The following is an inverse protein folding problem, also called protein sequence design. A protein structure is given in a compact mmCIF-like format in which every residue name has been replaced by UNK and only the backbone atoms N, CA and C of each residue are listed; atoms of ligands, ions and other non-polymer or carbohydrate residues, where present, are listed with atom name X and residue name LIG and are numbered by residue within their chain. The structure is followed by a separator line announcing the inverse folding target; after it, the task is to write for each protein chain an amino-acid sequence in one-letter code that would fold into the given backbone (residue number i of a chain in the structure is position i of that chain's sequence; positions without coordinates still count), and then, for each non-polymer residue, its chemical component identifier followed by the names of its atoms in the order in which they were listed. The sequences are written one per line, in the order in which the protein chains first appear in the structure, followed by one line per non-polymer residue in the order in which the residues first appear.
data_IF_150990161144
#
_entry.id   IF_150990161144
#
_cell.length_a   1.000
_cell.length_b   1.000
_cell.length_c   1.000
_cell.angle_alpha   90.00
_cell.angle_beta   90.00
_cell.angle_gamma   90.00
#
_symmetry.space_group_name_H-M   'P 1'
#
loop_
_entity.id
_entity.type
_entity.pdbx_description
1 polymer ?
#
# COMPACT_ATOMS: atom_id res chain seq x y z
N UNK A 1 60.03 -25.87 52.27
CA UNK A 1 59.75 -25.96 51.09
C UNK A 1 58.00 -26.24 50.91
N UNK A 2 57.54 -25.01 50.82
CA UNK A 2 56.21 -24.86 50.50
C UNK A 2 55.82 -25.52 48.58
N UNK A 3 54.44 -26.12 48.40
CA UNK A 3 54.37 -26.69 46.69
C UNK A 3 53.47 -24.99 46.32
N UNK A 4 54.29 -24.18 45.51
CA UNK A 4 53.00 -23.26 44.43
C UNK A 4 52.64 -23.96 43.64
N UNK A 5 50.81 -23.92 43.43
CA UNK A 5 49.63 -24.45 42.63
C UNK A 5 49.83 -23.20 41.76
N UNK A 6 50.30 -23.74 40.19
CA UNK A 6 49.80 -22.94 39.36
C UNK A 6 48.15 -23.19 38.85
N UNK A 7 47.34 -21.99 38.87
CA UNK A 7 46.22 -21.63 38.68
C UNK A 7 46.36 -21.62 37.10
N UNK A 8 46.03 -22.38 36.14
CA UNK A 8 45.80 -22.22 34.82
C UNK A 8 44.62 -21.63 34.71
N UNK A 9 44.19 -20.27 34.33
CA UNK A 9 43.18 -19.87 33.68
C UNK A 9 42.64 -20.29 31.63
N UNK A 10 42.27 -21.04 31.68
CA UNK A 10 41.73 -21.19 30.96
C UNK A 10 40.57 -20.00 30.22
N UNK A 11 41.30 -19.29 29.53
CA UNK A 11 40.26 -18.10 28.58
C UNK A 11 39.52 -18.55 27.61
N UNK A 12 38.01 -18.56 27.90
CA UNK A 12 36.92 -19.35 26.87
C UNK A 12 36.58 -18.28 25.69
N UNK A 13 37.50 -18.22 24.44
CA UNK A 13 36.79 -17.55 23.22
C UNK A 13 35.66 -17.92 22.84
N UNK A 14 34.24 -17.43 23.63
CA UNK A 14 33.29 -17.22 22.91
C UNK A 14 33.18 -16.66 22.17
N UNK A 15 33.17 -17.19 20.46
CA UNK A 15 33.19 -16.50 19.60
C UNK A 15 31.26 -16.18 19.34
N UNK A 16 30.67 -15.73 19.77
CA UNK A 16 29.39 -14.75 19.42
C UNK A 16 29.45 -14.76 17.78
N UNK A 17 29.05 -15.85 17.30
CA UNK A 17 28.32 -15.85 15.63
C UNK A 17 27.44 -14.31 15.78
N UNK A 18 27.97 -13.48 15.67
CA UNK A 18 26.51 -12.61 15.16
C UNK A 18 25.53 -12.99 14.07
N UNK A 19 24.98 -13.69 13.61
CA UNK A 19 24.20 -13.75 12.43
C UNK A 19 23.65 -12.44 12.03
N UNK A 20 24.51 -12.14 11.07
CA UNK A 20 23.61 -10.62 10.28
C UNK A 20 22.54 -11.02 9.52
N UNK A 21 21.33 -10.67 10.27
CA UNK A 21 19.93 -10.60 9.93
C UNK A 21 20.23 -10.01 8.60
N UNK A 22 20.35 -10.97 7.97
CA UNK A 22 19.93 -10.25 6.12
C UNK A 22 19.12 -9.50 6.51
N UNK A 23 18.65 -8.19 5.59
CA UNK A 23 17.40 -7.76 5.41
C UNK A 23 16.28 -8.40 4.52
N UNK A 24 15.39 -8.84 5.04
CA UNK A 24 14.45 -9.57 3.99
C UNK A 24 14.04 -8.79 3.30
N UNK A 25 13.78 -9.42 2.02
CA UNK A 25 12.98 -8.87 1.05
C UNK A 25 11.69 -9.33 0.60
N UNK A 26 10.47 -8.37 1.08
CA UNK A 26 9.25 -8.63 1.06
C UNK A 26 8.74 -8.06 -0.01
N UNK A 27 8.20 -8.80 -0.40
CA UNK A 27 6.43 -8.80 -1.09
C UNK A 27 5.48 -8.50 -1.00
N UNK A 28 4.39 -7.48 -1.12
CA UNK A 28 3.00 -7.39 -0.51
C UNK A 28 2.10 -7.71 -1.98
N UNK A 29 1.55 -8.53 -2.02
CA UNK A 29 0.65 -9.43 -2.91
C UNK A 29 -0.90 -9.26 -2.51
N UNK A 30 -1.86 -8.03 -3.46
CA UNK A 30 -3.06 -8.60 -3.18
C UNK A 30 -3.76 -9.84 -4.19
N UNK A 31 -4.70 -11.14 -3.53
CA UNK A 31 -5.40 -11.75 -4.18
C UNK A 31 -6.55 -11.77 -3.88
N UNK A 32 -7.31 -12.43 -4.69
CA UNK A 32 -8.93 -12.77 -4.69
C UNK A 32 -8.93 -14.60 -5.19
N UNK A 33 -9.89 -14.70 -4.79
CA UNK A 33 -10.14 -16.62 -5.45
C UNK A 33 -10.78 -16.42 -6.57
N UNK A 34 -10.69 -17.00 -7.81
CA UNK A 34 -11.61 -17.19 -8.59
C UNK A 34 -12.99 -16.76 -8.42
N UNK A 35 -13.44 -16.77 -9.36
CA UNK A 35 -14.90 -16.18 -9.54
C UNK A 35 -16.14 -17.31 -9.49
N UNK A 36 -15.41 -18.15 -9.66
CA UNK A 36 -15.98 -19.80 -9.38
C UNK A 36 -15.98 -20.52 -8.36
N UNK A 37 -15.41 -20.18 -7.11
CA UNK A 37 -15.26 -20.54 -6.12
C UNK A 37 -16.15 -20.10 -5.10
N UNK A 38 -17.13 -21.40 -4.46
CA UNK A 38 -18.20 -21.21 -3.63
C UNK A 38 -18.18 -19.76 -2.72
N UNK A 39 -16.67 -19.77 -2.09
CA UNK A 39 -16.30 -18.82 -0.89
C UNK A 39 -15.83 -18.09 -1.33
N UNK A 40 -15.72 -16.29 -1.65
CA UNK A 40 -14.34 -15.47 -2.17
C UNK A 40 -13.76 -15.18 -1.27
N UNK A 41 -12.72 -15.22 -1.00
CA UNK A 41 -11.33 -14.66 -0.66
C UNK A 41 -10.32 -13.55 -1.40
N UNK A 42 -10.56 -12.73 -0.44
CA UNK A 42 -9.18 -11.53 -0.92
C UNK A 42 -8.66 -11.60 0.48
N UNK A 43 -7.68 -10.65 -0.08
CA UNK A 43 -6.85 -10.59 1.06
C UNK A 43 -4.93 -9.74 0.13
N UNK A 44 -4.69 -9.30 0.85
CA UNK A 44 -2.64 -9.03 1.50
C UNK A 44 -2.33 -10.59 1.47
N UNK A 45 -1.59 -10.87 0.78
CA UNK A 45 -0.44 -12.02 1.29
C UNK A 45 0.99 -11.13 1.40
N UNK A 46 1.80 -11.33 2.13
CA UNK A 46 2.81 -11.18 2.40
C UNK A 46 4.02 -12.08 2.19
N UNK A 47 5.24 -12.00 0.97
CA UNK A 47 5.44 -13.19 0.36
C UNK A 47 7.24 -12.56 0.77
N UNK A 48 8.22 -13.79 1.23
CA UNK A 48 9.77 -13.66 1.35
C UNK A 48 10.10 -13.92 -0.40
N UNK A 49 10.41 -12.78 -1.10
CA UNK A 49 11.16 -12.87 -2.02
C UNK A 49 12.93 -12.25 -2.18
N UNK A 50 13.53 -12.66 -1.52
CA UNK A 50 14.37 -12.29 -0.76
C UNK A 50 15.59 -13.83 -1.35
N UNK A 51 16.31 -13.80 -2.34
CA UNK A 51 16.59 -15.09 -2.87
C UNK A 51 17.77 -15.99 -2.05
N UNK A 52 18.18 -15.07 -0.92
CA UNK A 52 19.10 -15.72 0.10
C UNK A 52 18.81 -16.19 1.29
N UNK A 53 17.08 -16.11 0.81
CA UNK A 53 16.26 -16.51 2.54
C UNK A 53 16.22 -18.20 2.51
N UNK A 54 16.03 -18.72 3.05
CA UNK A 54 15.53 -20.17 3.47
C UNK A 54 13.92 -20.30 3.08
N UNK A 55 13.47 -19.15 3.08
CA UNK A 55 12.05 -18.56 2.86
C UNK A 55 11.69 -18.43 1.25
N UNK A 56 12.42 -18.20 0.77
CA UNK A 56 12.31 -17.51 -0.81
C UNK A 56 11.09 -18.44 -1.00
N UNK A 57 9.96 -17.41 -1.69
CA UNK A 57 8.88 -17.43 -2.99
C UNK A 57 7.54 -18.33 -1.23
N UNK A 58 7.96 -18.33 -0.14
CA UNK A 58 6.91 -18.79 0.99
C UNK A 58 5.94 -17.33 1.09
N UNK A 59 4.73 -17.74 1.35
CA UNK A 59 3.75 -16.55 1.67
C UNK A 59 4.49 -16.72 3.42
N UNK A 60 4.61 -15.58 4.14
CA UNK A 60 4.82 -15.89 5.55
C UNK A 60 3.33 -15.35 6.20
N UNK A 61 3.13 -14.21 5.92
CA UNK A 61 1.60 -14.04 6.38
C UNK A 61 0.47 -13.61 5.62
N UNK A 62 -0.58 -13.70 5.60
CA UNK A 62 -1.97 -13.04 4.99
C UNK A 62 -3.13 -12.68 5.56
N UNK A 63 -3.12 -11.12 5.35
CA UNK A 63 -4.13 -10.27 5.42
C UNK A 63 -5.68 -10.31 5.23
N UNK A 64 -6.66 -11.06 5.52
CA UNK A 64 -7.79 -11.05 5.12
C UNK A 64 -8.39 -9.96 5.09
N UNK A 65 -8.82 -9.61 3.97
CA UNK A 65 -9.56 -8.19 3.31
C UNK A 65 -11.49 -9.00 3.61
N UNK A 66 -11.91 -7.85 3.33
CA UNK A 66 -13.39 -7.92 3.09
C UNK A 66 -14.17 -8.65 1.76
N UNK A 67 -14.73 -9.74 1.53
CA UNK A 67 -15.07 -10.37 0.33
C UNK A 67 -16.00 -9.25 -0.56
N UNK A 68 -15.48 -9.07 -1.68
CA UNK A 68 -16.27 -8.27 -2.93
C UNK A 68 -15.68 -6.96 -2.56
N UNK A 69 -14.77 -6.77 -1.91
CA UNK A 69 -14.06 -5.32 -2.47
C UNK A 69 -13.22 -5.16 -3.49
N UNK A 70 -13.08 -6.08 -3.91
CA UNK A 70 -12.02 -5.86 -5.77
C UNK A 70 -11.17 -5.34 -4.96
N UNK A 71 -9.99 -5.75 -4.64
CA UNK A 71 -8.75 -5.04 -4.40
C UNK A 71 -7.93 -5.03 -5.31
N UNK A 72 -7.35 -3.96 -5.56
CA UNK A 72 -6.89 -3.64 -6.86
C UNK A 72 -5.27 -3.20 -6.87
N UNK A 73 -5.26 -2.12 -6.34
CA UNK A 73 -3.48 -1.84 -6.29
C UNK A 73 -3.18 -1.59 -5.14
N UNK A 74 -2.13 -1.27 -4.45
CA UNK A 74 -1.01 -1.37 -3.42
C UNK A 74 -0.36 -0.31 -3.59
N UNK A 75 -0.35 0.75 -3.21
CA UNK A 75 0.41 2.27 -2.92
C UNK A 75 1.32 2.22 -1.20
N UNK A 76 2.31 3.07 -1.80
CA UNK A 76 3.47 3.02 -0.19
C UNK A 76 3.20 4.77 -0.31
N UNK A 77 2.91 4.89 0.86
CA UNK A 77 3.58 6.51 1.12
C UNK A 77 5.25 6.56 1.22
N UNK A 78 5.88 7.15 1.21
CA UNK A 78 7.21 8.12 0.88
C UNK A 78 8.06 7.53 1.53
N UNK A 79 8.18 7.55 2.94
CA UNK A 79 8.86 6.68 3.85
C UNK A 79 8.62 5.07 3.88
N UNK A 80 8.04 4.42 3.17
CA UNK A 80 6.84 3.25 2.98
C UNK A 80 6.42 2.06 4.76
N UNK A 81 6.35 3.74 5.33
CA UNK A 81 5.48 3.05 6.64
C UNK A 81 4.19 2.66 6.53
N UNK A 82 3.58 2.87 5.40
CA UNK A 82 1.87 2.49 5.14
C UNK A 82 1.84 2.11 3.81
N UNK A 83 1.27 1.30 3.74
CA UNK A 83 0.64 0.52 2.38
C UNK A 83 -1.09 1.06 1.95
N UNK A 84 -0.87 1.52 1.15
CA UNK A 84 -2.51 2.09 0.56
C UNK A 84 -3.29 0.54 -0.34
N UNK A 85 -4.51 0.50 -0.21
CA UNK A 85 -4.45 -0.45 -1.16
C UNK A 85 -6.22 0.28 -1.60
N UNK A 86 -5.95 0.31 -2.89
CA UNK A 86 -7.34 0.78 -3.39
C UNK A 86 -8.42 -0.61 -3.55
N UNK A 87 -9.89 -0.01 -4.03
CA UNK A 87 -10.77 -1.21 -4.43
C UNK A 87 -11.62 -0.73 -5.37
N UNK A 88 -12.08 -1.69 -6.32
CA UNK A 88 -13.27 -1.31 -7.20
C UNK A 88 -14.55 -1.56 -6.73
N UNK A 89 -14.47 -2.29 -6.09
CA UNK A 89 -16.26 -2.51 -5.50
C UNK A 89 -16.54 -1.60 -4.66
N UNK A 90 -16.05 -1.34 -3.88
CA UNK A 90 -16.20 -0.67 -2.27
C UNK A 90 -15.55 1.11 -2.33
N UNK A 91 -16.67 1.70 -2.06
CA UNK A 91 -15.97 3.10 -1.23
C UNK A 91 -15.35 3.07 -0.18
N UNK A 92 -14.07 1.82 -0.32
CA UNK A 92 -13.14 2.16 0.67
C UNK A 92 -12.07 2.14 0.32
N UNK A 93 -10.73 2.57 1.30
CA UNK A 93 -9.54 3.15 1.01
C UNK A 93 -9.16 1.72 2.18
N UNK A 94 -8.09 0.70 2.06
CA UNK A 94 -7.59 0.07 3.11
C UNK A 94 -6.21 1.02 3.63
N UNK A 95 -5.43 0.63 4.75
CA UNK A 95 -4.44 0.95 4.85
C UNK A 95 -3.59 0.22 6.14
N UNK A 96 -2.38 -0.49 5.72
CA UNK A 96 -2.21 -0.87 6.48
C UNK A 96 -0.51 -0.76 7.09
N UNK A 97 -0.54 -0.45 8.11
CA UNK A 97 0.84 0.03 9.09
C UNK A 97 1.69 -0.67 8.98
N UNK A 98 2.63 -0.25 8.75
CA UNK A 98 4.26 -1.68 8.22
C UNK A 98 5.10 -1.04 8.84
N UNK A 99 4.52 -0.24 10.23
CA UNK A 99 5.94 -0.12 11.65
C UNK A 99 6.17 -0.81 12.42
N UNK A 100 4.65 -1.92 12.79
CA UNK A 100 4.54 -2.28 13.88
C UNK A 100 4.12 -3.76 13.05
N UNK A 101 4.43 -4.72 13.31
CA UNK A 101 3.73 -6.26 13.27
C UNK A 101 3.15 -6.84 14.89
N UNK A 102 2.11 -8.03 14.32
CA UNK A 102 1.43 -7.95 13.46
C UNK A 102 0.54 -6.39 12.44
N UNK A 103 1.34 -6.65 11.27
CA UNK A 103 0.36 -5.57 10.38
C UNK A 103 -1.31 -5.74 10.68
N UNK A 104 -1.44 -4.31 10.79
CA UNK A 104 -2.98 -4.29 11.34
C UNK A 104 -3.89 -3.27 9.59
N UNK A 105 -4.90 -3.92 9.14
CA UNK A 105 -5.63 -3.03 8.25
C UNK A 105 -6.46 -2.56 9.43
N UNK A 106 -6.63 -1.32 8.63
CA UNK A 106 -7.57 0.18 8.53
C UNK A 106 -8.26 0.63 7.49
N UNK A 107 -9.77 0.56 7.45
CA UNK A 107 -10.46 1.00 6.65
C UNK A 107 -10.86 2.71 6.74
N UNK A 108 -10.98 3.41 5.36
CA UNK A 108 -11.28 4.69 5.52
C UNK A 108 -12.50 4.47 4.49
N UNK A 109 -12.96 5.00 5.16
CA UNK A 109 -14.26 5.40 4.07
C UNK A 109 -14.22 6.70 3.25
N UNK A 110 -14.50 6.30 1.93
CA UNK A 110 -14.47 7.68 0.97
C UNK A 110 -16.11 7.27 0.32
N UNK A 111 -16.59 7.65 0.87
CA UNK A 111 -18.12 7.54 0.55
C UNK A 111 -18.37 8.15 -1.38
N UNK A 112 -18.15 9.05 -1.27
CA UNK A 112 -18.25 9.93 -2.75
C UNK A 112 -17.19 9.28 -3.65
N UNK A 113 -16.16 8.38 -3.51
CA UNK A 113 -15.62 7.38 -4.62
C UNK A 113 -15.99 5.96 -4.94
N UNK A 114 -16.25 6.21 -6.14
CA UNK A 114 -16.63 4.90 -6.87
C UNK A 114 -15.51 4.16 -7.75
N UNK A 115 -15.22 2.85 -7.99
CA UNK A 115 -13.87 2.73 -8.57
C UNK A 115 -12.75 3.25 -8.13
N UNK A 116 -12.39 3.64 -7.15
CA UNK A 116 -10.87 3.81 -6.55
C UNK A 116 -9.71 2.95 -7.26
N UNK A 117 -8.68 3.71 -7.97
CA UNK A 117 -7.93 3.56 -8.94
C UNK A 117 -6.89 3.48 -8.36
N UNK A 118 -6.14 4.68 -8.63
CA UNK A 118 -4.46 5.43 -8.14
C UNK A 118 -4.50 6.09 -6.78
N UNK A 119 -3.32 6.21 -6.17
CA UNK A 119 -3.28 6.90 -5.11
C UNK A 119 -1.40 7.42 -5.31
N UNK A 120 -1.80 8.18 -5.23
CA UNK A 120 -0.25 9.26 -4.80
C UNK A 120 -0.66 9.93 -3.24
N UNK A 121 1.01 10.04 -2.82
CA UNK A 121 1.18 10.61 -1.10
C UNK A 121 2.27 11.82 -1.72
N UNK A 122 1.84 12.70 -0.94
CA UNK A 122 2.62 13.67 -0.92
C UNK A 122 4.22 13.73 -0.33
N UNK A 123 5.22 14.54 -0.90
CA UNK A 123 6.34 14.07 -0.83
C UNK A 123 6.72 14.37 0.92
N UNK A 124 5.30 15.32 2.00
CA UNK A 124 5.79 14.99 3.19
C UNK A 124 5.19 14.31 3.90
N UNK A 125 4.63 13.19 3.25
CA UNK A 125 3.78 12.10 3.59
C UNK A 125 2.61 12.60 4.35
N UNK A 126 2.24 14.03 4.22
CA UNK A 126 0.77 14.35 4.84
C UNK A 126 -0.35 14.41 4.23
N UNK A 127 -0.90 14.14 2.91
CA UNK A 127 -1.62 14.07 2.02
C UNK A 127 -1.37 12.81 0.95
N UNK A 128 -2.97 12.41 0.95
CA UNK A 128 -2.92 11.77 -0.20
C UNK A 128 -3.77 11.92 -0.81
N UNK A 129 -3.92 11.21 -2.24
CA UNK A 129 -5.34 11.93 -3.57
C UNK A 129 -5.36 10.54 -4.02
N UNK A 130 -6.44 10.22 -4.28
CA UNK A 130 -7.35 8.96 -4.61
C UNK A 130 -7.90 9.49 -6.09
N UNK A 131 -7.85 8.90 -7.23
CA UNK A 131 -8.64 8.69 -8.52
C UNK A 131 -9.38 7.74 -7.85
N UNK A 132 -11.14 8.40 -8.26
CA UNK A 132 -11.89 7.83 -8.57
C UNK A 132 -12.76 7.21 -9.80
N UNK A 133 -12.41 6.01 -10.55
CA UNK A 133 -12.79 5.76 -12.13
C UNK A 133 -14.08 6.48 -12.00
N UNK A 134 -15.26 5.75 -11.57
CA UNK A 134 -16.88 5.62 -11.36
C UNK A 134 -17.42 6.79 -11.34
N UNK A 135 -16.76 7.82 -10.20
CA UNK A 135 -17.37 9.05 -9.82
C UNK A 135 -17.24 10.21 -10.01
N UNK A 136 -16.13 10.01 -11.50
CA UNK A 136 -15.18 10.91 -11.95
C UNK A 136 -14.54 12.22 -11.20
N UNK A 137 -14.13 11.98 -10.08
CA UNK A 137 -13.64 12.89 -8.76
C UNK A 137 -12.22 12.06 -8.57
N UNK A 138 -11.62 12.91 -7.54
CA UNK A 138 -10.03 12.58 -7.07
C UNK A 138 -10.35 12.79 -5.25
N UNK A 139 -10.38 12.31 -5.09
CA UNK A 139 -10.46 12.06 -3.00
C UNK A 139 -9.00 12.37 -2.53
N UNK A 140 -9.49 13.71 -1.59
CA UNK A 140 -8.21 14.31 -0.86
C UNK A 140 -8.07 13.80 0.54
N UNK A 141 -7.23 13.35 0.78
CA UNK A 141 -7.01 12.96 2.40
C UNK A 141 -6.03 12.94 3.27
N UNK A 142 -5.65 13.38 4.78
CA UNK A 142 -4.99 12.91 5.14
C UNK A 142 -4.45 12.08 5.54
N UNK A 143 -3.19 11.69 5.47
CA UNK A 143 -2.58 10.61 5.89
C UNK A 143 -1.65 10.48 6.94
N UNK A 144 -1.81 11.27 8.03
CA UNK A 144 -1.18 11.39 9.30
C UNK A 144 -2.71 10.45 9.85
N UNK A 145 -3.71 10.61 10.18
CA UNK A 145 -5.34 10.40 10.46
C UNK A 145 -5.90 9.50 9.51
N UNK A 146 -5.44 9.34 8.60
CA UNK A 146 -5.83 8.21 7.91
C UNK A 146 -7.71 8.69 7.41
N UNK A 147 -7.67 9.74 6.80
CA UNK A 147 -8.90 10.52 7.14
C UNK A 147 -9.01 10.83 5.35
N UNK A 148 -10.22 10.75 5.21
CA UNK A 148 -10.35 11.63 3.35
C UNK A 148 -11.12 13.17 4.03
N UNK A 149 -10.63 13.97 3.84
CA UNK A 149 -10.71 14.99 3.93
C UNK A 149 -11.73 16.18 2.90
N UNK A 150 -11.67 15.84 1.47
CA UNK A 150 -11.85 16.58 0.56
C UNK A 150 -12.24 15.95 -0.94
N UNK A 151 -13.51 16.36 -1.55
CA UNK A 151 -13.89 15.52 -2.94
C UNK A 151 -13.36 16.62 -4.06
N UNK A 152 -12.68 16.47 -5.00
CA UNK A 152 -12.38 17.14 -6.14
C UNK A 152 -12.93 16.79 -7.12
N UNK A 153 -13.86 17.42 -7.75
CA UNK A 153 -14.81 16.94 -8.93
C UNK A 153 -14.53 18.45 -10.07
N UNK A 154 -15.20 17.50 -11.06
CA UNK A 154 -15.01 18.51 -12.20
C UNK A 154 -16.33 19.27 -12.17
N UNK A 155 -17.07 19.86 -11.16
CA UNK A 155 -17.79 21.24 -11.14
C UNK A 155 -17.38 22.05 -10.51
N UNK A 156 -16.36 21.93 -9.67
CA UNK A 156 -14.96 22.88 -8.90
C UNK A 156 -14.83 23.48 -10.55
N UNK A 157 -15.26 25.27 -10.04
CA UNK A 157 -14.66 26.06 -11.85
C UNK A 157 -13.34 26.38 -11.80
N UNK A 158 -12.29 25.55 -10.82
CA UNK A 158 -11.15 25.90 -10.55
C UNK A 158 -10.52 25.09 -11.29
N UNK A 159 -10.95 23.46 -11.75
CA UNK A 159 -10.63 22.18 -11.76
C UNK A 159 -10.61 22.19 -13.16
N UNK A 160 -9.85 21.91 -14.24
CA UNK A 160 -10.07 21.19 -15.54
C UNK A 160 -11.03 20.17 -15.51
N UNK A 161 -11.43 19.72 -16.63
CA UNK A 161 -12.06 18.53 -16.38
C UNK A 161 -11.68 16.69 -16.04
N UNK A 162 -12.45 17.02 -15.22
CA UNK A 162 -11.69 15.31 -14.56
C UNK A 162 -12.94 14.39 -15.38
N UNK A 163 -12.41 13.28 -15.71
CA UNK A 163 -13.18 12.60 -16.69
C UNK A 163 -12.59 11.23 -16.51
N UNK A 164 -13.33 9.84 -15.92
CA UNK A 164 -12.68 8.78 -16.16
C UNK A 164 -11.21 8.52 -15.17
N UNK A 165 -10.88 9.31 -14.33
CA UNK A 165 -9.80 9.73 -13.25
C UNK A 165 -8.98 8.27 -13.40
N UNK A 166 -8.00 7.89 -14.01
CA UNK A 166 -6.76 6.58 -13.50
C UNK A 166 -5.86 6.86 -12.47
N UNK A 167 -4.58 6.95 -13.57
CA UNK A 167 -3.40 7.32 -13.23
C UNK A 167 -3.51 8.77 -12.34
N UNK A 168 -2.64 9.04 -11.26
CA UNK A 168 -2.00 10.44 -10.88
C UNK A 168 -0.72 10.51 -10.19
N UNK A 169 -0.16 11.58 -10.67
CA UNK A 169 1.23 11.65 -9.94
C UNK A 169 0.86 13.47 -9.19
N UNK A 170 1.92 13.26 -8.51
CA UNK A 170 2.33 15.01 -7.73
C UNK A 170 3.71 15.20 -8.39
N UNK A 171 3.56 16.91 -8.12
CA UNK A 171 4.81 17.53 -8.30
C UNK A 171 5.13 18.91 -7.55
N UNK A 172 5.15 18.91 -6.03
CA UNK A 172 5.45 19.94 -5.25
C UNK A 172 6.44 21.24 -6.08
N UNK A 173 7.40 20.89 -6.75
CA UNK A 173 8.06 22.25 -7.70
C UNK A 173 7.15 22.83 -8.33
N UNK A 174 6.47 22.14 -8.97
CA UNK A 174 4.87 23.24 -9.76
C UNK A 174 3.63 23.57 -8.93
N UNK A 175 3.44 22.65 -7.54
CA UNK A 175 2.26 22.59 -6.97
C UNK A 175 1.26 21.99 -7.56
N UNK A 176 1.35 20.83 -8.38
CA UNK A 176 0.73 20.54 -9.34
C UNK A 176 0.42 18.57 -8.91
N UNK A 177 -1.10 18.17 -9.07
CA UNK A 177 -1.64 16.96 -8.54
C UNK A 177 -2.36 16.67 -10.09
N UNK A 178 -1.14 15.81 -11.09
CA UNK A 178 -2.25 15.42 -12.59
C UNK A 178 -2.69 13.92 -13.22
N UNK A 179 -3.22 14.00 -13.45
CA UNK A 179 -4.68 12.85 -13.31
C UNK A 179 -5.03 12.61 -14.90
N UNK A 180 -4.46 11.52 -15.13
CA UNK A 180 -4.66 11.33 -16.76
C UNK A 180 -6.39 10.54 -16.24
N UNK A 181 -7.26 10.39 -17.70
CA UNK A 181 -8.09 10.00 -18.08
C UNK A 181 -7.77 8.10 -18.47
N UNK A 182 -8.34 7.25 -18.39
CA UNK A 182 -8.61 6.09 -19.00
C UNK A 182 -10.10 5.87 -19.98
N UNK A 183 -10.73 5.30 -19.68
CA UNK A 183 -11.92 4.52 -19.72
C UNK A 183 -13.55 4.69 -19.16
N UNK A 184 -14.31 5.03 -19.48
CA UNK A 184 -15.91 4.74 -18.79
C UNK A 184 -15.87 3.43 -18.02
N UNK A 185 -16.50 3.56 -17.24
CA UNK A 185 -16.60 2.21 -16.42
C UNK A 185 -16.94 0.81 -17.22
N UNK A 186 -18.22 1.06 -18.07
CA UNK A 186 -18.72 -0.10 -19.00
C UNK A 186 -17.61 0.12 -20.13
N UNK A 187 -16.22 0.47 -20.28
CA UNK A 187 -15.79 0.80 -21.43
C UNK A 187 -15.57 1.26 -22.56
N UNK A 188 -16.73 1.86 -22.64
CA UNK A 188 -17.92 2.25 -23.68
C UNK A 188 -16.76 3.28 -24.94
N UNK A 189 -16.19 4.26 -23.84
CA UNK A 189 -16.27 5.74 -24.33
C UNK A 189 -14.51 6.03 -23.22
N UNK A 190 -13.66 6.43 -24.47
CA UNK A 190 -12.09 6.72 -24.33
C UNK A 190 -12.06 8.14 -23.34
N UNK A 191 -11.42 8.57 -22.29
CA UNK A 191 -11.10 9.57 -21.31
C UNK A 191 -10.55 10.79 -22.19
N UNK A 192 -9.38 10.18 -22.75
CA UNK A 192 -8.25 10.82 -23.86
C UNK A 192 -8.17 12.63 -23.39
N UNK A 193 -7.58 12.98 -21.55
CA UNK A 193 -7.04 13.68 -21.17
C UNK A 193 -6.32 13.64 -20.19
N UNK A 194 -5.66 14.68 -19.54
CA UNK A 194 -4.77 15.27 -18.45
C UNK A 194 -5.30 16.32 -17.80
N UNK A 195 -5.77 16.12 -16.73
CA UNK A 195 -6.22 17.39 -16.27
C UNK A 195 -4.72 17.69 -15.01
#
# INVERSE_FOLDING_TARGET
MKPYRLFAFTLGLLLSCSTLASAEILALLNYESKPDQPVRREGIAIMDIDPESGNFGKILMEIPLPPDLVAHHIFFNRDRSKAYITALGKSILHVVNLRTFPYRLQAIDVPDCQMGEDLAVSEDNRTWYLTCMGSNNVIMGDALLDKAIKTVSAEEPSVATIRYPHGIAIHNGIDRVLVTSTVSPDMSDAGESIT
#
